data_IF_037151590192
#
_entry.id   IF_037151590192
#
_cell.length_a   1.000
_cell.length_b   1.000
_cell.length_c   1.000
_cell.angle_alpha   90.00
_cell.angle_beta   90.00
_cell.angle_gamma   90.00
#
_symmetry.space_group_name_H-M   'P 1'
#
loop_
_entity.id
_entity.type
_entity.pdbx_description
1 polymer ?
#
# COMPACT_ATOMS: atom_id res chain seq x y z
N UNK A 1 17.69 12.72 26.69
CA UNK A 1 18.09 14.52 26.35
C UNK A 1 18.50 14.62 25.32
N UNK A 2 18.58 13.26 24.39
CA UNK A 2 18.96 14.03 22.75
C UNK A 2 17.84 14.68 21.62
N UNK A 3 16.64 14.48 22.62
CA UNK A 3 15.50 14.61 21.30
C UNK A 3 15.00 15.99 21.44
N UNK A 4 15.64 16.79 22.46
CA UNK A 4 15.08 18.30 22.91
C UNK A 4 16.37 18.98 21.80
N UNK A 5 17.31 18.83 21.08
CA UNK A 5 18.46 19.26 20.76
C UNK A 5 18.25 19.28 18.86
N UNK A 6 16.77 18.73 18.42
CA UNK A 6 16.73 19.05 16.98
C UNK A 6 15.84 20.28 16.80
N UNK A 7 14.84 20.50 17.96
CA UNK A 7 13.66 21.45 17.78
C UNK A 7 14.66 22.70 17.69
N UNK A 8 15.90 23.13 18.32
CA UNK A 8 16.19 24.23 18.31
C UNK A 8 17.39 24.78 16.98
N UNK A 9 18.08 23.92 16.12
CA UNK A 9 17.99 23.70 14.88
C UNK A 9 17.55 23.67 13.92
N UNK A 10 16.11 23.40 13.71
CA UNK A 10 15.38 23.06 12.83
C UNK A 10 15.57 24.75 11.68
N UNK A 11 15.50 26.10 11.81
CA UNK A 11 15.44 27.12 11.16
C UNK A 11 17.01 27.24 10.39
N UNK A 12 18.20 26.37 11.18
CA UNK A 12 19.20 26.62 10.74
C UNK A 12 19.36 25.79 9.18
N UNK A 13 19.13 24.09 9.75
CA UNK A 13 18.96 23.27 8.61
C UNK A 13 17.35 23.41 7.56
N UNK A 14 16.93 24.85 7.88
CA UNK A 14 16.18 24.35 6.53
C UNK A 14 16.57 26.00 5.41
N UNK A 15 17.63 26.20 5.87
CA UNK A 15 18.09 27.09 5.20
C UNK A 15 19.17 27.15 3.83
N UNK A 16 19.96 26.44 3.76
CA UNK A 16 20.99 25.70 2.98
C UNK A 16 21.50 24.07 2.94
N UNK A 17 21.04 23.12 2.52
CA UNK A 17 21.00 21.37 2.35
C UNK A 17 22.29 21.35 1.23
N UNK A 18 23.36 22.80 0.73
CA UNK A 18 24.31 23.08 -0.57
C UNK A 18 25.71 23.52 0.40
N UNK A 19 25.50 23.24 1.42
CA UNK A 19 26.99 23.84 1.97
C UNK A 19 27.89 22.85 2.35
N UNK A 20 28.89 22.68 2.37
CA UNK A 20 29.27 22.13 2.98
C UNK A 20 30.22 22.05 4.45
N UNK A 21 30.23 21.61 5.24
CA UNK A 21 29.95 21.67 6.66
C UNK A 21 31.00 21.94 7.25
N UNK A 22 31.38 23.62 7.91
CA UNK A 22 32.21 24.27 8.53
C UNK A 22 31.71 24.03 10.26
N UNK A 23 32.17 23.06 10.53
CA UNK A 23 32.07 22.60 12.00
C UNK A 23 31.56 23.41 12.75
N UNK A 24 29.96 23.31 12.84
CA UNK A 24 29.15 23.95 14.24
C UNK A 24 28.70 22.49 14.70
N UNK A 25 28.63 22.74 15.66
CA UNK A 25 27.90 21.57 16.78
C UNK A 25 26.75 20.82 16.45
N UNK A 26 25.86 21.05 15.46
CA UNK A 26 24.83 20.48 14.85
C UNK A 26 24.95 20.30 13.11
N UNK A 27 25.48 19.18 13.12
CA UNK A 27 25.17 18.57 11.47
C UNK A 27 23.95 17.92 11.24
N UNK A 28 23.18 18.98 9.75
CA UNK A 28 22.05 18.52 9.55
C UNK A 28 22.57 17.06 8.66
N UNK A 29 22.05 15.71 8.94
CA UNK A 29 21.98 14.48 8.03
C UNK A 29 21.32 14.73 6.96
N UNK A 30 22.43 14.18 5.93
CA UNK A 30 21.50 14.53 4.33
C UNK A 30 20.37 13.92 4.15
N UNK A 31 19.74 14.01 3.55
CA UNK A 31 18.15 13.39 3.31
C UNK A 31 18.71 12.40 2.49
N UNK A 32 17.87 11.26 3.38
CA UNK A 32 18.26 9.68 2.55
C UNK A 32 17.29 9.49 0.94
N UNK A 33 17.69 8.86 0.41
CA UNK A 33 16.98 8.61 -0.88
C UNK A 33 15.24 8.61 -0.63
N UNK A 34 14.85 7.98 0.11
CA UNK A 34 13.98 7.36 0.81
C UNK A 34 12.71 8.61 1.18
N UNK A 35 13.55 9.71 1.13
CA UNK A 35 13.06 10.70 2.10
C UNK A 35 12.14 11.49 0.98
N UNK A 36 10.66 11.69 1.25
CA UNK A 36 9.59 12.38 0.13
C UNK A 36 10.33 13.74 -0.12
N UNK A 37 10.22 14.53 -0.55
CA UNK A 37 10.72 15.79 -1.09
C UNK A 37 9.49 16.95 -0.76
N UNK A 38 8.88 16.53 0.38
CA UNK A 38 7.64 17.23 0.90
C UNK A 38 7.57 18.33 1.62
N UNK A 39 8.81 18.36 2.12
CA UNK A 39 9.84 19.37 2.83
C UNK A 39 10.29 20.35 2.29
N UNK A 40 10.33 19.98 1.11
CA UNK A 40 11.52 21.34 0.26
C UNK A 40 10.37 22.35 0.16
N UNK A 41 10.92 24.12 0.38
CA UNK A 41 10.13 24.84 0.18
C UNK A 41 10.27 25.20 -1.34
N UNK A 42 11.22 25.40 -2.58
CA UNK A 42 11.38 25.38 -3.59
C UNK A 42 10.17 24.32 -4.46
N UNK A 43 9.13 23.94 -3.70
CA UNK A 43 8.01 22.85 -4.66
C UNK A 43 7.42 22.75 -3.34
N UNK A 44 6.79 23.84 -3.04
CA UNK A 44 5.27 24.06 -2.30
C UNK A 44 5.56 22.90 -0.91
N UNK A 45 7.02 22.67 -0.48
CA UNK A 45 6.44 21.83 0.76
C UNK A 45 7.10 22.36 2.33
N UNK A 46 6.67 21.80 3.33
CA UNK A 46 7.30 22.41 4.28
C UNK A 46 7.93 21.85 5.41
N UNK A 47 9.29 22.50 5.41
CA UNK A 47 10.22 22.16 5.87
C UNK A 47 9.90 22.07 7.44
N UNK A 48 9.31 22.10 8.26
CA UNK A 48 8.55 21.74 9.67
C UNK A 48 8.36 20.29 9.35
N UNK A 49 8.25 19.57 8.29
CA UNK A 49 8.28 17.96 8.22
C UNK A 49 9.80 17.23 8.08
N UNK A 50 10.60 18.26 8.19
CA UNK A 50 12.32 17.08 8.50
C UNK A 50 12.28 16.63 10.16
N UNK A 51 12.28 15.41 9.91
CA UNK A 51 12.44 14.29 11.22
C UNK A 51 11.01 14.09 11.74
N UNK A 52 9.70 14.68 11.11
CA UNK A 52 8.54 14.16 11.83
C UNK A 52 8.41 13.07 10.64
N UNK A 53 7.35 12.27 11.24
CA UNK A 53 6.83 10.66 10.74
C UNK A 53 5.52 11.26 10.58
N UNK A 54 5.47 11.78 9.05
CA UNK A 54 3.97 12.60 8.65
C UNK A 54 3.39 11.51 8.61
N UNK A 55 3.56 10.16 8.61
CA UNK A 55 2.76 8.82 8.54
C UNK A 55 3.17 7.67 8.69
N UNK A 56 2.24 7.16 10.03
CA UNK A 56 2.29 5.70 10.66
C UNK A 56 1.62 4.97 9.70
N UNK A 57 2.23 4.00 8.61
CA UNK A 57 1.55 2.93 8.82
C UNK A 57 0.74 2.64 9.76
N UNK A 58 -0.32 2.24 9.18
CA UNK A 58 -1.23 1.67 10.19
C UNK A 58 -1.23 0.24 11.01
N UNK A 59 -0.27 -0.26 11.72
CA UNK A 59 0.20 -1.46 12.19
C UNK A 59 -0.91 -2.02 12.79
N UNK A 60 -1.67 -2.56 11.78
CA UNK A 60 -2.68 -3.55 11.92
C UNK A 60 -1.98 -4.82 11.35
N UNK A 61 -2.16 -6.03 12.70
CA UNK A 61 -2.41 -7.06 12.30
C UNK A 61 -2.55 -7.26 10.63
N UNK A 62 -1.50 -7.77 9.75
CA UNK A 62 -1.42 -8.19 8.82
C UNK A 62 -2.69 -9.14 8.93
N UNK A 63 -2.83 -9.97 9.62
CA UNK A 63 -3.66 -11.30 10.03
C UNK A 63 -4.98 -11.66 10.52
N UNK A 64 -5.25 -10.50 10.54
CA UNK A 64 -6.88 -10.66 11.56
C UNK A 64 -7.69 -11.49 10.70
N UNK A 65 -7.74 -11.81 8.94
CA UNK A 65 -8.50 -13.03 8.02
C UNK A 65 -7.40 -13.78 7.47
N UNK A 66 -6.78 -14.72 8.17
CA UNK A 66 -5.89 -15.76 7.85
C UNK A 66 -7.28 -16.67 8.13
N UNK A 67 -7.49 -17.90 6.75
CA UNK A 67 -7.35 -16.83 5.55
C UNK A 67 -8.27 -16.05 4.84
N UNK A 68 -7.93 -15.30 3.75
CA UNK A 68 -8.33 -14.09 3.41
C UNK A 68 -9.95 -14.43 2.77
N UNK A 69 -11.25 -13.88 2.57
CA UNK A 69 -11.71 -14.39 1.46
C UNK A 69 -11.45 -14.02 -0.16
N UNK A 70 -11.69 -14.92 -0.83
CA UNK A 70 -11.28 -15.08 -2.00
C UNK A 70 -12.01 -13.88 -3.11
N UNK A 71 -11.17 -13.17 -3.90
CA UNK A 71 -11.20 -12.21 -4.24
C UNK A 71 -12.70 -12.46 -5.71
N UNK A 72 -13.45 -11.42 -5.70
CA UNK A 72 -14.17 -11.87 -6.83
C UNK A 72 -13.24 -12.05 -8.17
N UNK A 73 -14.12 -13.32 -9.05
CA UNK A 73 -13.43 -13.57 -10.03
C UNK A 73 -12.13 -15.35 -9.82
N UNK A 74 -12.23 -15.06 -8.42
CA UNK A 74 -11.97 -16.27 -8.39
C UNK A 74 -12.92 -17.28 -7.26
N UNK A 75 -12.66 -18.52 -7.45
CA UNK A 75 -13.41 -19.86 -7.09
C UNK A 75 -12.58 -20.27 -5.98
N UNK A 76 -13.87 -19.89 -4.67
CA UNK A 76 -13.53 -20.13 -3.40
C UNK A 76 -13.69 -21.90 -3.79
N UNK A 77 -13.42 -22.00 -2.55
CA UNK A 77 -13.07 -23.70 -2.12
C UNK A 77 -13.49 -24.56 -0.51
N UNK A 78 -14.73 -25.52 -0.31
CA UNK A 78 -14.41 -25.56 1.23
C UNK A 78 -13.07 -26.42 1.30
N UNK A 79 -12.15 -26.79 0.45
CA UNK A 79 -11.06 -27.42 0.90
C UNK A 79 -9.87 -26.23 1.54
N UNK A 80 -9.48 -26.35 2.32
CA UNK A 80 -8.73 -25.27 2.79
C UNK A 80 -7.04 -25.16 2.23
N UNK A 81 -6.69 -26.58 1.35
CA UNK A 81 -6.26 -26.64 0.49
C UNK A 81 -5.57 -25.70 -0.36
N UNK A 82 -6.92 -25.14 -0.89
CA UNK A 82 -7.18 -24.08 -2.34
C UNK A 82 -7.39 -22.94 -1.70
N UNK A 83 -7.23 -22.77 -0.02
CA UNK A 83 -8.03 -21.54 0.12
C UNK A 83 -6.33 -20.59 0.97
N UNK A 84 -5.16 -21.31 0.71
CA UNK A 84 -3.74 -21.04 1.33
C UNK A 84 -3.17 -19.76 0.67
N UNK A 85 -3.93 -19.58 -0.32
CA UNK A 85 -3.05 -18.15 -1.41
C UNK A 85 -4.07 -17.47 -1.88
N UNK A 86 -4.12 -16.57 -2.76
CA UNK A 86 -4.53 -15.21 -3.52
C UNK A 86 -5.38 -16.34 -4.91
N UNK A 87 -4.85 -17.28 -5.27
CA UNK A 87 -5.68 -17.90 -6.39
C UNK A 87 -6.50 -18.59 -5.72
N UNK A 88 -6.69 -19.30 -4.62
CA UNK A 88 -7.82 -19.66 -4.25
C UNK A 88 -8.01 -21.11 -4.67
N UNK A 89 -8.96 -21.46 -5.11
CA UNK A 89 -9.60 -22.81 -5.89
C UNK A 89 -9.12 -22.43 -7.70
N UNK A 90 -8.58 -21.11 -7.82
CA UNK A 90 -8.35 -20.97 -9.58
C UNK A 90 -9.36 -19.74 -9.91
N UNK A 91 -8.97 -19.07 -11.13
CA UNK A 91 -9.92 -18.20 -11.51
C UNK A 91 -11.21 -19.02 -11.41
N UNK A 92 -12.84 -17.89 -11.97
CA UNK A 92 -13.76 -18.69 -12.30
C UNK A 92 -13.56 -18.80 -13.88
N UNK A 93 -14.41 -20.30 -13.90
CA UNK A 93 -14.72 -20.91 -14.94
C UNK A 93 -15.26 -20.38 -16.43
N UNK A 94 -14.52 -20.65 -17.32
CA UNK A 94 -15.53 -19.89 -18.50
C UNK A 94 -16.79 -20.37 -18.54
N UNK A 95 -17.81 -19.47 -18.77
CA UNK A 95 -18.79 -19.61 -19.25
C UNK A 95 -20.06 -19.22 -17.77
N UNK A 96 -19.03 -19.28 -17.09
CA UNK A 96 -19.13 -18.41 -15.51
C UNK A 96 -18.87 -17.64 -15.13
N UNK A 97 -19.86 -16.86 -14.00
CA UNK A 97 -19.74 -15.52 -13.40
C UNK A 97 -19.16 -15.89 -11.89
N UNK A 98 -18.27 -14.90 -11.15
CA UNK A 98 -17.83 -15.39 -9.50
C UNK A 98 -18.04 -13.79 -9.31
N UNK A 99 -19.61 -13.15 -8.89
CA UNK A 99 -19.69 -11.84 -8.77
C UNK A 99 -19.27 -11.44 -7.68
N UNK A 100 -19.70 -12.06 -6.02
CA UNK A 100 -18.97 -11.87 -4.98
C UNK A 100 -17.58 -12.42 -4.39
N UNK A 101 -17.56 -11.78 -3.23
CA UNK A 101 -16.06 -12.87 -2.68
C UNK A 101 -16.75 -13.80 -2.11
N UNK A 102 -15.91 -14.69 -1.98
CA UNK A 102 -15.77 -16.05 -1.78
C UNK A 102 -16.86 -16.77 -2.46
N UNK A 103 -17.02 -16.57 -3.49
CA UNK A 103 -18.01 -17.45 -3.97
C UNK A 103 -17.76 -19.00 -4.25
N UNK A 104 -17.99 -19.96 -3.93
CA UNK A 104 -17.87 -21.60 -3.85
C UNK A 104 -18.53 -21.89 -5.29
N UNK A 105 -19.77 -21.56 -5.60
CA UNK A 105 -20.79 -22.08 -6.31
C UNK A 105 -21.00 -20.59 -7.73
N UNK A 106 -20.56 -20.87 -8.80
CA UNK A 106 -20.37 -19.95 -9.45
C UNK A 106 -21.50 -20.05 -10.39
N UNK A 107 -21.84 -18.17 -11.03
CA UNK A 107 -23.38 -18.41 -11.64
C UNK A 107 -23.55 -18.89 -12.91
N UNK A 108 -24.17 -19.22 -14.38
CA UNK A 108 -24.08 -19.86 -15.12
C UNK A 108 -24.05 -18.21 -16.05
N UNK A 109 -22.52 -17.85 -16.89
CA UNK A 109 -23.05 -17.01 -17.99
C UNK A 109 -24.54 -16.37 -18.48
N UNK A 110 -24.99 -15.49 -18.69
CA UNK A 110 -26.69 -15.04 -19.09
C UNK A 110 -26.30 -15.58 -20.40
N UNK A 111 -27.49 -15.47 -21.12
CA UNK A 111 -27.77 -16.24 -22.39
C UNK A 111 -27.50 -14.45 -22.95
N UNK A 112 -26.91 -15.18 -24.53
CA UNK A 112 -26.84 -13.72 -25.32
C UNK A 112 -25.14 -13.05 -24.63
N UNK A 113 -24.46 -13.41 -23.72
CA UNK A 113 -23.13 -12.70 -23.43
C UNK A 113 -21.72 -13.46 -23.09
N UNK A 114 -21.09 -13.10 -23.36
CA UNK A 114 -19.86 -13.67 -23.03
C UNK A 114 -18.91 -13.73 -21.86
N UNK A 115 -18.64 -15.25 -21.32
CA UNK A 115 -17.97 -15.01 -19.93
C UNK A 115 -16.37 -15.75 -20.01
N UNK A 116 -15.46 -14.87 -20.39
CA UNK A 116 -14.03 -15.69 -19.88
C UNK A 116 -13.86 -15.70 -18.41
N UNK A 117 -12.66 -16.46 -18.73
CA UNK A 117 -11.91 -17.39 -17.35
C UNK A 117 -11.93 -15.87 -16.24
N UNK A 118 -12.14 -16.04 -15.51
CA UNK A 118 -11.88 -14.82 -14.30
C UNK A 118 -13.00 -13.49 -14.38
N UNK A 119 -14.36 -14.21 -15.26
CA UNK A 119 -15.28 -12.73 -15.01
C UNK A 119 -16.40 -12.60 -14.00
N UNK A 120 -16.22 -11.84 -13.54
CA UNK A 120 -17.10 -11.06 -12.54
C UNK A 120 -18.08 -10.52 -13.00
N UNK A 121 -18.31 -10.24 -14.69
CA UNK A 121 -19.76 -9.61 -14.93
C UNK A 121 -19.49 -9.76 -16.49
N UNK A 122 -20.64 -10.36 -16.92
CA UNK A 122 -20.51 -10.96 -18.14
C UNK A 122 -21.02 -9.68 -19.32
N UNK A 123 -19.91 -10.03 -20.33
CA UNK A 123 -19.81 -9.39 -21.45
C UNK A 123 -20.54 -9.55 -22.72
N UNK A 124 -21.67 -8.12 -23.37
CA UNK A 124 -22.79 -8.45 -23.96
C UNK A 124 -22.07 -9.01 -25.19
#
# INVERSE_FOLDING_TARGET
ELQRQCTDGRGICARNHTLPLQQDPYYCQSPTFVQTCNWDPTRDGDPSLLGESVYQFPQRNVEEDVPFLCPAGVLGSNDTAYQLSSLCAGACPAGYICREPATTLPDPCPPGHFCRVGSVVAIP
#
